data_IF_783614643809
#
_entry.id   IF_783614643809
#
_cell.length_a   1.000
_cell.length_b   1.000
_cell.length_c   1.000
_cell.angle_alpha   90.00
_cell.angle_beta   90.00
_cell.angle_gamma   90.00
#
_symmetry.space_group_name_H-M   'P 1'
#
loop_
_entity.id
_entity.type
_entity.pdbx_description
1 polymer ?
#
# COMPACT_ATOMS: atom_id res chain seq x y z
N UNK A 1 -47.62 -12.01 -26.82
CA UNK A 1 -47.96 -12.31 -25.48
C UNK A 1 -49.26 -12.11 -24.74
N UNK A 2 -50.27 -11.84 -25.09
CA UNK A 2 -52.01 -11.73 -24.94
C UNK A 2 -52.55 -13.57 -24.89
N UNK A 3 -51.82 -14.41 -25.32
CA UNK A 3 -52.07 -15.74 -25.37
C UNK A 3 -51.66 -16.01 -23.68
N UNK A 4 -50.36 -15.75 -23.38
CA UNK A 4 -49.25 -16.18 -22.26
C UNK A 4 -50.15 -15.70 -21.25
N UNK A 5 -50.91 -14.30 -20.99
CA UNK A 5 -51.46 -14.09 -20.30
C UNK A 5 -53.16 -14.33 -19.89
N UNK A 6 -53.55 -14.72 -20.74
CA UNK A 6 -54.90 -15.55 -20.80
C UNK A 6 -54.95 -16.90 -20.60
N UNK A 7 -53.60 -17.89 -20.61
CA UNK A 7 -53.11 -19.15 -20.18
C UNK A 7 -53.06 -19.05 -18.53
N UNK A 8 -52.42 -17.44 -18.20
CA UNK A 8 -51.93 -17.66 -17.00
C UNK A 8 -52.96 -16.99 -16.03
N UNK A 9 -53.48 -16.31 -16.40
CA UNK A 9 -55.03 -16.46 -15.48
C UNK A 9 -56.02 -17.35 -15.24
N UNK A 10 -56.32 -18.32 -16.57
CA UNK A 10 -57.16 -19.62 -16.10
C UNK A 10 -56.28 -20.90 -15.62
N UNK A 11 -55.07 -20.73 -15.71
CA UNK A 11 -54.11 -22.08 -14.81
C UNK A 11 -53.91 -21.42 -13.34
N UNK A 12 -54.32 -22.06 -12.17
CA UNK A 12 -54.46 -21.80 -10.97
C UNK A 12 -52.97 -22.63 -10.78
N UNK A 13 -52.57 -23.52 -11.43
CA UNK A 13 -50.77 -24.11 -10.83
C UNK A 13 -50.12 -23.19 -11.78
N UNK A 14 -50.10 -22.52 -12.28
CA UNK A 14 -49.04 -21.33 -13.11
C UNK A 14 -49.40 -19.97 -12.19
N UNK A 15 -50.36 -19.80 -11.36
CA UNK A 15 -50.30 -17.96 -10.75
C UNK A 15 -49.90 -18.77 -9.47
N UNK A 16 -50.02 -20.03 -9.17
CA UNK A 16 -49.63 -20.51 -7.49
C UNK A 16 -48.25 -20.54 -7.88
N UNK A 17 -47.02 -20.89 -9.18
CA UNK A 17 -45.88 -20.90 -9.45
C UNK A 17 -45.28 -20.14 -9.71
N UNK A 18 -45.70 -18.95 -10.18
CA UNK A 18 -45.90 -17.39 -10.35
C UNK A 18 -45.32 -16.65 -8.71
N UNK A 19 -46.24 -17.07 -8.12
CA UNK A 19 -46.55 -16.08 -6.52
C UNK A 19 -45.16 -17.08 -5.84
N UNK A 20 -45.01 -18.27 -5.81
CA UNK A 20 -43.87 -18.55 -5.18
C UNK A 20 -42.68 -18.01 -5.88
N UNK A 21 -42.19 -18.35 -6.91
CA UNK A 21 -41.35 -17.61 -7.47
C UNK A 21 -40.98 -15.96 -7.10
N UNK A 22 -41.99 -15.24 -7.08
CA UNK A 22 -42.11 -13.69 -6.69
C UNK A 22 -41.52 -13.88 -5.38
N UNK A 23 -42.43 -14.71 -4.68
CA UNK A 23 -41.69 -15.02 -3.29
C UNK A 23 -40.20 -15.02 -3.27
N UNK A 24 -39.80 -16.05 -3.80
CA UNK A 24 -38.48 -16.40 -3.42
C UNK A 24 -37.51 -14.97 -4.12
N UNK A 25 -37.82 -14.83 -4.97
CA UNK A 25 -37.15 -13.47 -6.24
C UNK A 25 -37.33 -12.85 -4.41
N UNK A 26 -38.24 -11.96 -3.70
CA UNK A 26 -38.19 -10.88 -3.30
C UNK A 26 -37.28 -11.07 -2.13
N UNK A 27 -37.42 -12.27 -1.42
CA UNK A 27 -36.82 -13.11 0.16
C UNK A 27 -34.84 -12.59 -0.25
N UNK A 28 -34.73 -13.13 -1.64
CA UNK A 28 -33.20 -13.07 -2.54
C UNK A 28 -33.01 -11.35 -2.45
N UNK A 29 -33.92 -10.88 -3.10
CA UNK A 29 -33.40 -8.77 -3.10
C UNK A 29 -33.26 -8.55 -1.49
N UNK A 30 -34.45 -9.29 -0.45
CA UNK A 30 -33.96 -8.45 0.46
C UNK A 30 -32.60 -8.85 1.20
N UNK A 31 -32.21 -10.55 1.03
CA UNK A 31 -31.08 -10.51 2.02
C UNK A 31 -29.47 -9.95 0.80
N UNK A 32 -29.86 -9.93 -0.40
CA UNK A 32 -28.99 -8.80 -1.30
C UNK A 32 -28.98 -7.60 -0.63
N UNK A 33 -30.34 -6.96 -0.41
CA UNK A 33 -30.00 -5.11 0.13
C UNK A 33 -29.06 -5.34 1.46
N UNK A 34 -29.64 -6.40 2.14
CA UNK A 34 -28.85 -6.40 4.02
C UNK A 34 -27.17 -6.68 3.58
N UNK A 35 -26.83 -7.48 2.64
CA UNK A 35 -25.29 -7.78 2.36
C UNK A 35 -24.98 -6.63 1.95
N UNK A 36 -25.43 -6.15 0.92
CA UNK A 36 -25.15 -4.90 0.71
C UNK A 36 -24.83 -3.61 1.57
N UNK A 37 -26.01 -3.83 2.56
CA UNK A 37 -25.73 -2.48 3.81
C UNK A 37 -24.72 -3.08 4.81
N UNK A 38 -24.40 -4.08 4.98
CA UNK A 38 -23.33 -4.76 6.04
C UNK A 38 -21.88 -3.98 5.28
N UNK A 39 -21.54 -4.60 3.77
CA UNK A 39 -21.07 -3.84 3.15
C UNK A 39 -20.24 -3.05 3.52
N UNK A 40 -21.33 -1.80 3.14
CA UNK A 40 -20.71 -0.73 3.55
C UNK A 40 -20.94 -0.14 4.75
N UNK A 41 -21.23 -0.54 5.72
CA UNK A 41 -20.93 -0.82 7.45
C UNK A 41 -19.29 -0.54 7.69
N UNK A 42 -19.19 -2.09 7.04
CA UNK A 42 -17.81 -2.22 7.56
C UNK A 42 -16.38 -1.28 6.89
N UNK A 43 -17.01 -0.80 5.38
CA UNK A 43 -15.83 0.04 4.75
C UNK A 43 -15.94 1.57 5.57
N UNK A 44 -17.48 1.80 6.11
CA UNK A 44 -17.72 2.93 6.46
C UNK A 44 -16.37 2.81 8.07
N UNK A 45 -16.79 2.17 8.76
CA UNK A 45 -15.98 1.52 9.97
C UNK A 45 -14.50 1.41 9.67
N UNK A 46 -14.31 0.82 9.26
CA UNK A 46 -12.73 0.46 8.38
C UNK A 46 -11.85 2.34 8.49
N UNK A 47 -12.30 3.27 7.26
CA UNK A 47 -12.24 4.46 7.05
C UNK A 47 -11.96 5.07 8.29
N UNK A 48 -13.20 4.70 9.21
CA UNK A 48 -13.14 5.87 10.60
C UNK A 48 -12.53 5.34 11.51
N UNK A 49 -11.96 4.46 11.72
CA UNK A 49 -10.61 3.84 12.25
C UNK A 49 -9.93 4.23 11.76
N UNK A 50 -9.42 4.21 10.74
CA UNK A 50 -7.99 4.66 10.04
C UNK A 50 -8.01 6.37 10.16
N UNK A 51 -8.69 7.22 9.93
CA UNK A 51 -9.25 8.37 10.12
C UNK A 51 -8.23 8.70 11.63
N UNK A 52 -9.42 7.93 12.99
CA UNK A 52 -9.29 8.01 14.08
C UNK A 52 -7.74 8.24 14.10
N UNK A 53 -7.16 6.61 13.72
CA UNK A 53 -5.34 6.20 14.16
C UNK A 53 -4.56 7.65 13.45
N UNK A 54 -5.00 8.25 12.39
CA UNK A 54 -4.26 9.49 11.56
C UNK A 54 -4.52 10.64 12.59
N UNK A 55 -5.59 10.98 13.00
CA UNK A 55 -5.92 12.06 14.08
C UNK A 55 -5.04 11.59 15.18
N UNK A 56 -4.92 10.19 16.20
CA UNK A 56 -4.24 10.46 16.89
C UNK A 56 -2.49 10.11 16.93
N UNK A 57 -2.41 9.63 15.64
CA UNK A 57 -0.77 9.90 15.17
C UNK A 57 -0.60 11.21 15.22
N UNK A 58 -1.49 12.54 14.64
CA UNK A 58 -1.47 13.96 13.99
C UNK A 58 -1.26 14.80 15.34
N UNK A 59 -2.12 14.24 16.28
CA UNK A 59 -2.13 14.75 18.24
C UNK A 59 -0.55 14.29 18.40
N UNK A 60 -0.15 13.32 18.48
CA UNK A 60 1.22 13.13 18.74
C UNK A 60 2.40 14.24 18.55
N UNK A 61 2.39 15.04 19.25
CA UNK A 61 3.45 16.19 18.94
C UNK A 61 4.69 16.10 18.90
N UNK A 62 4.72 14.71 18.66
CA UNK A 62 6.21 14.04 18.55
C UNK A 62 7.01 14.47 17.13
N UNK A 63 5.83 14.32 16.22
CA UNK A 63 6.70 14.35 14.51
C UNK A 63 7.50 15.30 14.50
N UNK A 64 6.78 16.92 14.53
CA UNK A 64 7.86 17.72 13.93
C UNK A 64 9.31 17.43 15.30
N UNK A 65 9.34 17.10 16.19
CA UNK A 65 10.25 16.37 16.87
C UNK A 65 11.44 15.71 15.97
N UNK A 66 10.87 14.37 15.62
CA UNK A 66 11.08 13.11 14.67
C UNK A 66 11.58 13.83 13.35
N UNK A 67 10.85 14.68 12.93
CA UNK A 67 11.32 15.98 11.57
C UNK A 67 12.14 15.92 11.90
N UNK A 68 12.88 16.94 13.10
CA UNK A 68 14.08 17.57 12.78
C UNK A 68 15.14 16.72 13.47
N UNK A 69 14.91 15.81 13.97
CA UNK A 69 15.94 14.33 14.87
C UNK A 69 16.17 13.90 13.10
N UNK A 70 15.24 13.43 12.37
CA UNK A 70 15.77 12.75 10.63
C UNK A 70 16.24 14.02 10.21
N UNK A 71 16.05 15.02 10.12
CA UNK A 71 17.07 15.94 9.54
C UNK A 71 18.50 16.11 10.09
N UNK A 72 18.75 16.04 11.10
CA UNK A 72 20.36 16.02 11.99
C UNK A 72 20.39 14.99 11.43
N UNK A 73 20.25 13.79 11.40
CA UNK A 73 20.31 12.58 11.35
C UNK A 73 21.20 12.54 9.62
N UNK A 74 20.66 13.17 8.98
CA UNK A 74 20.63 13.45 7.65
C UNK A 74 21.83 14.71 6.93
N UNK A 75 21.54 15.42 8.01
CA UNK A 75 22.71 16.01 7.59
C UNK A 75 24.41 15.41 8.40
N UNK A 76 24.05 15.20 9.58
CA UNK A 76 25.49 14.46 9.76
C UNK A 76 25.86 13.43 8.97
N UNK A 77 24.88 12.71 8.41
CA UNK A 77 25.29 11.81 7.36
C UNK A 77 25.93 12.28 6.17
N UNK A 78 25.29 13.08 5.90
CA UNK A 78 25.74 14.23 4.94
C UNK A 78 27.44 15.13 5.05
N UNK A 79 27.47 15.15 6.15
CA UNK A 79 28.87 16.46 6.79
C UNK A 79 30.10 15.12 6.21
N UNK A 80 29.52 13.54 6.98
CA UNK A 80 30.37 12.15 6.74
C UNK A 80 30.74 11.92 4.90
N UNK A 81 30.09 12.67 4.22
CA UNK A 81 30.15 12.40 2.63
C UNK A 81 30.43 13.42 2.51
N UNK A 82 31.85 13.50 2.07
CA UNK A 82 32.81 14.41 1.54
C UNK A 82 32.63 14.62 0.33
N UNK A 83 32.35 16.05 -0.24
CA UNK A 83 32.10 16.12 -1.57
C UNK A 83 33.13 15.79 -2.40
N UNK A 84 32.59 14.32 -3.09
CA UNK A 84 33.76 13.96 -4.06
C UNK A 84 33.63 14.01 -5.61
N UNK A 85 34.70 15.27 -5.94
CA UNK A 85 34.88 15.66 -7.44
C UNK A 85 34.43 14.73 -7.65
N UNK A 86 35.07 13.58 -7.91
CA UNK A 86 35.03 12.61 -9.08
C UNK A 86 34.91 11.11 -8.68
N UNK A 87 33.62 10.48 -9.33
CA UNK A 87 33.33 9.06 -9.50
C UNK A 87 33.96 8.12 -9.20
N UNK A 88 35.44 8.02 -9.61
CA UNK A 88 36.65 6.97 -9.39
C UNK A 88 36.82 7.07 -7.43
N UNK A 89 37.00 7.99 -7.14
CA UNK A 89 37.31 8.14 -5.79
C UNK A 89 36.06 7.61 -4.61
N UNK A 90 35.23 7.76 -5.53
CA UNK A 90 33.75 7.47 -3.85
C UNK A 90 33.69 5.77 -4.00
N UNK A 91 34.19 4.89 -5.54
CA UNK A 91 34.12 3.44 -5.35
C UNK A 91 35.55 3.60 -4.56
N UNK A 92 36.44 3.87 -4.94
CA UNK A 92 37.76 3.15 -3.78
C UNK A 92 37.84 3.55 -2.58
N UNK A 93 37.04 4.25 -2.34
CA UNK A 93 36.41 4.66 -0.69
C UNK A 93 35.53 3.65 -0.22
N UNK A 94 34.44 3.41 -1.04
CA UNK A 94 33.68 2.64 -0.81
C UNK A 94 33.79 0.76 -0.47
N UNK A 95 34.87 0.83 -1.63
CA UNK A 95 35.30 -0.67 -1.81
C UNK A 95 36.50 -0.55 -0.46
N UNK A 96 36.88 0.35 0.18
CA UNK A 96 37.85 0.32 1.48
C UNK A 96 36.85 0.44 2.53
N UNK A 97 35.97 1.05 2.95
CA UNK A 97 34.95 0.95 4.05
C UNK A 97 34.13 0.12 3.73
N UNK A 98 33.36 -0.97 2.94
CA UNK A 98 33.30 -2.06 2.89
C UNK A 98 33.97 -3.33 2.99
N UNK A 99 35.18 -3.08 2.61
CA UNK A 99 36.26 -4.37 3.10
C UNK A 99 36.68 -3.90 4.01
N UNK A 100 36.48 -2.59 5.18
CA UNK A 100 36.47 -2.98 6.65
C UNK A 100 36.00 -3.29 7.00
N UNK A 101 34.64 -3.13 7.23
CA UNK A 101 33.85 -3.81 7.59
C UNK A 101 33.18 -5.54 7.50
N UNK A 102 33.82 -5.89 6.25
CA UNK A 102 33.68 -7.32 6.00
C UNK A 102 34.95 -8.34 7.18
N UNK A 103 36.36 -6.83 7.09
CA UNK A 103 37.13 -7.86 7.99
C UNK A 103 36.39 -7.71 9.39
N UNK A 104 35.69 -6.49 10.16
CA UNK A 104 34.93 -6.04 11.15
C UNK A 104 33.94 -7.23 11.73
N UNK A 105 33.41 -8.44 10.67
CA UNK A 105 32.34 -9.17 10.54
C UNK A 105 32.84 -10.66 10.62
N UNK A 106 34.11 -10.64 10.34
CA UNK A 106 34.59 -12.04 10.35
C UNK A 106 34.74 -12.77 9.25
N UNK A 107 34.85 -12.16 7.92
CA UNK A 107 34.66 -12.73 6.38
C UNK A 107 35.58 -12.65 5.84
N UNK A 108 36.55 -14.01 5.84
CA UNK A 108 37.47 -14.39 5.69
C UNK A 108 37.43 -14.01 3.75
N UNK A 109 38.10 -13.17 3.12
CA UNK A 109 38.33 -13.14 1.93
C UNK A 109 37.25 -12.47 1.07
N UNK A 110 37.05 -10.96 1.44
CA UNK A 110 35.53 -10.36 0.45
C UNK A 110 36.14 -9.91 -0.56
N UNK A 111 35.94 -10.67 -1.86
CA UNK A 111 35.85 -9.89 -3.27
C UNK A 111 34.71 -9.08 -3.36
N UNK A 112 35.27 -7.88 -3.14
CA UNK A 112 33.79 -6.84 -3.32
C UNK A 112 33.75 -6.10 -4.61
N UNK A 113 33.22 -6.52 -5.45
CA UNK A 113 33.25 -5.60 -6.56
C UNK A 113 32.33 -4.62 -6.83
N UNK A 114 32.65 -3.40 -6.69
CA UNK A 114 31.52 -2.16 -6.60
C UNK A 114 31.32 -2.32 -8.53
N UNK A 115 29.94 -2.18 -8.63
CA UNK A 115 29.30 -2.24 -9.60
C UNK A 115 28.86 -0.78 -9.81
N UNK A 116 28.98 -0.03 -11.49
CA UNK A 116 29.15 1.22 -11.38
C UNK A 116 27.83 1.64 -11.29
N UNK A 117 27.69 3.22 -10.77
CA UNK A 117 26.19 3.45 -10.63
C UNK A 117 25.64 4.41 -11.85
N UNK A 118 24.06 3.79 -11.89
CA UNK A 118 23.46 3.82 -12.85
C UNK A 118 22.90 5.81 -12.49
N UNK A 119 23.01 6.55 -13.60
CA UNK A 119 22.71 7.81 -13.45
C UNK A 119 20.85 7.60 -13.55
N UNK A 120 20.23 8.42 -12.61
CA UNK A 120 19.13 8.87 -12.55
C UNK A 120 18.93 9.81 -13.30
N UNK A 121 17.85 9.63 -14.30
CA UNK A 121 17.27 10.69 -15.24
C UNK A 121 16.36 11.71 -14.36
N UNK A 122 16.68 13.06 -14.40
CA UNK A 122 16.22 14.22 -13.37
C UNK A 122 17.46 14.99 -12.51
N UNK A 123 17.82 13.96 -12.06
CA UNK A 123 18.90 14.78 -10.76
C UNK A 123 20.45 14.44 -10.99
N UNK A 124 20.92 15.41 -11.69
CA UNK A 124 22.28 15.21 -11.84
C UNK A 124 23.64 15.37 -10.58
N UNK A 125 22.68 15.00 -9.60
CA UNK A 125 23.62 14.88 -8.50
C UNK A 125 23.17 13.83 -7.38
N UNK A 126 22.54 13.33 -7.87
CA UNK A 126 21.66 12.15 -6.79
C UNK A 126 22.96 10.55 -7.36
N UNK A 127 23.20 10.19 -6.94
CA UNK A 127 23.76 9.00 -7.14
C UNK A 127 22.78 7.89 -6.09
N UNK A 128 22.37 6.98 -6.31
CA UNK A 128 21.69 5.83 -5.76
C UNK A 128 21.91 4.79 -6.48
#
# INVERSE_FOLDING_TARGET
>A
MEKLLADWRSNLRLRIGGMVALVILLVNLLAAMEKAKETRIQAYERDARLAASMQAMSREQAWPARADEAQLQLEQLQVGLSEVERVGQVKAEMQVRLARLAQEAGIATPSIKVEDALEVPDHPNSWQ
#
